data_IF_117609761413
#
_entry.id   IF_117609761413
#
_cell.length_a   1.000
_cell.length_b   1.000
_cell.length_c   1.000
_cell.angle_alpha   90.00
_cell.angle_beta   90.00
_cell.angle_gamma   90.00
#
_symmetry.space_group_name_H-M   'P 1'
#
loop_
_entity.id
_entity.type
_entity.pdbx_description
1 polymer ?
#
# COMPACT_ATOMS: atom_id res chain seq x y z
N UNK A 1 15.65 -21.97 -8.09
CA UNK A 1 15.09 -20.58 -8.38
C UNK A 1 13.65 -21.00 -7.37
N UNK A 2 13.91 -20.32 -6.28
CA UNK A 2 13.29 -20.48 -5.15
C UNK A 2 13.04 -19.33 -3.88
N UNK A 3 11.31 -18.79 -4.43
CA UNK A 3 10.58 -18.49 -3.05
C UNK A 3 11.48 -17.58 -1.83
N UNK A 4 12.78 -17.59 -1.35
CA UNK A 4 12.84 -16.77 -0.64
C UNK A 4 13.70 -15.81 -0.31
N UNK A 5 13.50 -15.10 -2.07
CA UNK A 5 14.13 -13.60 -2.11
C UNK A 5 12.78 -12.29 -2.18
N UNK A 6 11.32 -12.72 -1.96
CA UNK A 6 10.73 -12.17 -2.04
C UNK A 6 9.87 -11.75 -0.28
N UNK A 7 10.26 -12.84 0.41
CA UNK A 7 9.79 -12.79 2.30
C UNK A 7 10.58 -12.13 3.24
N UNK A 8 11.70 -11.39 2.66
CA UNK A 8 12.40 -10.55 3.49
C UNK A 8 12.42 -9.30 3.59
N UNK A 9 10.94 -8.31 2.89
CA UNK A 9 10.54 -7.24 2.68
C UNK A 9 9.66 -7.11 3.16
N UNK A 10 9.52 -6.70 4.66
CA UNK A 10 8.10 -5.95 5.16
C UNK A 10 7.55 -6.55 5.85
N UNK A 11 7.69 -7.69 7.16
CA UNK A 11 7.27 -7.84 8.37
C UNK A 11 8.23 -7.40 9.32
N UNK A 12 7.57 -6.01 9.47
CA UNK A 12 7.91 -5.70 10.86
C UNK A 12 7.02 -5.27 11.65
N UNK A 13 6.80 -6.71 12.72
CA UNK A 13 5.51 -6.76 13.25
C UNK A 13 5.57 -4.87 14.20
N UNK A 14 5.63 -4.07 13.66
CA UNK A 14 5.33 -3.02 15.07
C UNK A 14 3.82 -2.51 14.45
N UNK A 15 2.94 -1.89 15.13
CA UNK A 15 1.51 -1.53 14.61
C UNK A 15 1.72 -0.64 13.46
N UNK A 16 1.48 -1.24 12.29
CA UNK A 16 0.96 -0.57 10.98
C UNK A 16 0.33 -1.44 10.02
N UNK A 17 -0.52 -0.44 9.33
CA UNK A 17 -1.50 -0.26 8.12
C UNK A 17 -0.68 -1.55 7.10
N UNK A 18 -1.38 -2.37 6.41
CA UNK A 18 -0.78 -3.46 5.33
C UNK A 18 -1.26 -2.14 4.05
N UNK A 19 -0.42 -1.91 3.28
CA UNK A 19 -0.31 -1.23 2.17
C UNK A 19 0.17 -1.83 0.78
N UNK A 20 -0.82 -1.34 -0.54
CA UNK A 20 -0.18 -2.07 -1.28
C UNK A 20 0.51 -1.10 -2.03
N UNK A 21 0.27 0.14 -1.91
CA UNK A 21 1.03 1.45 -2.71
C UNK A 21 0.90 2.93 -2.23
N UNK A 22 1.54 4.01 -2.05
CA UNK A 22 1.56 4.86 -1.39
C UNK A 22 2.00 6.28 -2.69
N UNK A 23 1.27 7.17 -2.97
CA UNK A 23 1.81 7.62 -3.98
C UNK A 23 1.76 9.40 -3.21
N UNK A 24 2.47 9.84 -2.93
CA UNK A 24 2.81 11.18 -2.56
C UNK A 24 2.33 12.47 -3.18
N UNK A 25 2.11 12.42 -4.11
CA UNK A 25 1.56 13.35 -5.12
C UNK A 25 0.45 13.26 -6.30
N UNK A 26 -0.40 12.62 -5.61
CA UNK A 26 -1.87 12.71 -6.42
C UNK A 26 -2.52 13.78 -7.07
N UNK A 27 -2.90 14.17 -8.03
CA UNK A 27 -3.49 15.14 -8.68
C UNK A 27 -4.67 15.01 -9.27
N UNK A 28 -5.12 13.50 -9.56
CA UNK A 28 -6.11 13.34 -10.01
C UNK A 28 -7.35 12.72 -9.03
N UNK A 29 -7.00 12.11 -8.06
CA UNK A 29 -7.38 11.66 -7.15
C UNK A 29 -8.88 12.81 -6.60
N UNK A 30 -8.93 14.13 -6.56
CA UNK A 30 -9.15 15.34 -6.62
C UNK A 30 -8.17 16.46 -6.14
N UNK A 31 -9.04 17.91 -6.27
CA UNK A 31 -8.59 18.56 -6.45
C UNK A 31 -7.12 18.69 -5.45
N UNK A 32 -6.04 19.68 -6.06
CA UNK A 32 -5.04 20.14 -5.14
C UNK A 32 -4.23 18.68 -5.22
N UNK A 33 -2.99 19.12 -4.24
CA UNK A 33 -1.53 17.55 -4.18
C UNK A 33 -1.90 17.17 -2.71
N UNK A 34 -2.34 15.50 -3.07
CA UNK A 34 -2.62 14.19 -1.97
C UNK A 34 -1.56 13.28 -2.14
N UNK A 35 -1.60 13.28 -1.06
CA UNK A 35 -1.05 11.86 -0.26
C UNK A 35 -1.97 10.63 -0.66
N UNK A 36 -1.96 9.56 -1.69
CA UNK A 36 -2.89 9.02 -1.66
C UNK A 36 -2.43 7.38 -1.01
N UNK A 37 -3.34 7.00 0.18
CA UNK A 37 -2.68 5.81 0.40
C UNK A 37 -3.43 4.74 0.46
N UNK A 38 -3.09 3.46 -0.59
CA UNK A 38 -4.20 2.54 -0.95
C UNK A 38 -3.36 1.47 0.14
N UNK A 39 -4.87 1.02 0.74
CA UNK A 39 -4.77 -0.34 1.71
C UNK A 39 -4.86 -2.15 1.14
N UNK A 40 -4.13 -2.39 1.92
CA UNK A 40 -4.13 -3.86 1.40
C UNK A 40 -5.57 -4.44 2.02
N UNK A 41 -6.69 -4.25 1.12
CA UNK A 41 -7.95 -5.23 1.41
C UNK A 41 -9.02 -4.34 1.00
N UNK A 42 -10.03 -4.75 0.39
CA UNK A 42 -11.75 -4.18 0.57
C UNK A 42 -12.68 -5.26 0.41
N UNK A 43 -13.30 -5.22 1.43
CA UNK A 43 -14.97 -6.36 1.84
C UNK A 43 -15.89 -6.27 0.73
N UNK A 44 -15.54 -5.08 0.08
CA UNK A 44 -16.75 -4.83 -1.05
C UNK A 44 -16.49 -5.83 -2.37
N UNK A 45 -17.45 -6.54 -3.43
CA UNK A 45 -17.20 -7.10 -4.14
C UNK A 45 -17.83 -5.69 -5.66
N UNK A 46 -17.59 -4.47 -5.56
CA UNK A 46 -18.03 -3.63 -6.40
C UNK A 46 -17.23 -3.77 -7.57
#
# INVERSE_FOLDING_TARGET
MNGSAFDSLRVQAEKGARYIDIKRFAVHDGPGIRTTLFLKGCPLRC
#
